data_IF_155445840277
#
_entry.id   IF_155445840277
#
_cell.length_a   1.000
_cell.length_b   1.000
_cell.length_c   1.000
_cell.angle_alpha   90.00
_cell.angle_beta   90.00
_cell.angle_gamma   90.00
#
_symmetry.space_group_name_H-M   'P 1'
#
loop_
_entity.id
_entity.type
_entity.pdbx_description
1 polymer ?
#
# COMPACT_ATOMS: atom_id res chain seq x y z
N UNK A 1 -8.05 16.76 16.84
CA UNK A 1 -6.96 16.67 17.68
C UNK A 1 -6.72 18.48 18.44
N UNK A 2 -7.48 18.26 19.49
CA UNK A 2 -7.33 20.42 19.63
C UNK A 2 -5.88 20.80 20.06
N UNK A 3 -5.28 21.88 19.81
CA UNK A 3 -4.43 21.97 20.04
C UNK A 3 -2.91 21.12 19.36
N UNK A 4 -3.58 20.01 18.80
CA UNK A 4 -1.99 19.73 18.10
C UNK A 4 -2.19 19.48 16.40
N UNK A 5 -3.31 19.14 16.11
CA UNK A 5 -3.67 19.26 14.81
C UNK A 5 -3.98 20.59 14.22
N UNK A 6 -3.58 21.47 13.31
CA UNK A 6 -4.02 22.47 12.37
C UNK A 6 -5.78 22.61 12.08
N UNK A 7 -6.44 23.18 13.10
CA UNK A 7 -7.69 23.25 12.64
C UNK A 7 -8.23 23.70 10.94
N UNK A 8 -8.97 23.24 10.34
CA UNK A 8 -9.65 23.81 8.97
C UNK A 8 -8.32 23.46 8.15
N UNK A 9 -7.65 22.46 8.26
CA UNK A 9 -6.58 21.88 7.09
C UNK A 9 -7.06 20.90 6.79
N UNK A 10 -6.59 21.12 4.94
CA UNK A 10 -7.13 20.19 3.81
C UNK A 10 -5.71 19.52 3.36
N UNK A 11 -5.62 17.62 4.04
CA UNK A 11 -4.21 17.70 3.05
C UNK A 11 -4.84 16.47 2.08
N UNK A 12 -4.20 17.16 0.68
CA UNK A 12 -4.44 16.18 -0.84
C UNK A 12 -3.53 15.21 -1.03
N UNK A 13 -2.53 14.92 -0.27
CA UNK A 13 -1.87 13.74 -0.52
C UNK A 13 -2.60 12.40 0.19
N UNK A 14 -1.81 11.59 -0.51
CA UNK A 14 -2.70 10.21 -0.68
C UNK A 14 -2.52 9.24 0.49
N UNK A 15 -3.59 8.86 1.51
CA UNK A 15 -3.71 8.68 2.96
C UNK A 15 -4.26 6.90 2.53
N UNK A 16 -3.80 5.86 3.62
CA UNK A 16 -4.37 4.58 3.84
C UNK A 16 -5.10 4.49 4.94
N UNK A 17 -6.05 3.78 5.49
CA UNK A 17 -6.45 2.82 6.57
C UNK A 17 -5.45 2.26 7.17
N UNK A 18 -4.18 1.46 6.87
CA UNK A 18 -2.77 1.42 7.14
C UNK A 18 -1.85 2.48 8.38
N UNK A 19 -2.15 3.50 7.50
CA UNK A 19 -1.30 4.83 7.99
C UNK A 19 -1.96 4.79 9.65
N UNK A 20 -3.00 4.83 9.91
CA UNK A 20 -4.26 4.70 10.96
C UNK A 20 -3.28 4.26 12.07
N UNK A 21 -2.80 3.01 11.72
CA UNK A 21 -2.38 1.72 12.87
C UNK A 21 -0.86 2.59 13.15
N UNK A 22 0.06 2.80 12.09
CA UNK A 22 1.65 3.23 12.36
C UNK A 22 1.38 4.66 13.36
N UNK A 23 0.56 5.67 13.02
CA UNK A 23 0.12 6.89 13.68
C UNK A 23 -0.46 6.79 14.80
N UNK A 24 -1.08 5.93 14.82
CA UNK A 24 -1.54 5.78 16.73
C UNK A 24 -0.88 4.81 17.40
N UNK A 25 0.11 4.34 16.84
CA UNK A 25 1.14 3.51 17.92
C UNK A 25 2.05 4.90 17.96
N UNK A 26 2.25 5.78 17.10
CA UNK A 26 3.47 6.40 17.53
C UNK A 26 2.40 7.54 18.62
N UNK A 27 1.74 8.08 18.28
CA UNK A 27 0.19 8.83 19.11
C UNK A 27 0.92 7.80 20.66
N UNK A 28 0.70 6.68 20.51
CA UNK A 28 1.12 6.11 21.86
C UNK A 28 2.46 5.89 22.99
N UNK A 29 3.33 6.29 22.05
CA UNK A 29 4.68 6.39 22.23
C UNK A 29 5.86 5.37 22.14
N UNK A 30 4.66 4.30 21.29
CA UNK A 30 5.00 3.08 20.71
C UNK A 30 6.37 3.89 19.29
N UNK A 31 7.11 1.96 18.80
CA UNK A 31 7.45 1.90 17.82
C UNK A 31 6.75 1.28 16.49
N UNK A 32 6.83 1.91 15.02
CA UNK A 32 6.31 1.11 14.38
C UNK A 32 6.94 0.06 13.69
N UNK A 33 6.27 -1.24 13.80
CA UNK A 33 7.18 -2.31 13.33
C UNK A 33 7.83 -2.09 12.57
N UNK A 34 8.93 -2.76 11.35
CA UNK A 34 9.55 -2.57 10.16
C UNK A 34 8.25 -3.50 8.98
N UNK A 35 7.38 -4.61 9.50
CA UNK A 35 6.55 -5.02 8.73
C UNK A 35 5.46 -4.38 8.51
N UNK A 36 5.14 -3.37 9.03
CA UNK A 36 4.10 -2.25 8.69
C UNK A 36 3.82 -1.73 7.40
N UNK A 37 3.09 -2.12 6.79
CA UNK A 37 2.77 -0.88 5.55
C UNK A 37 2.79 0.81 5.46
N UNK A 38 1.74 0.63 6.52
CA UNK A 38 1.20 2.56 6.89
C UNK A 38 2.40 3.12 7.26
N UNK A 39 2.06 4.42 6.89
CA UNK A 39 3.07 5.41 7.58
C UNK A 39 2.81 6.02 9.01
N UNK A 40 3.51 6.87 9.36
CA UNK A 40 3.35 8.06 10.84
C UNK A 40 2.57 9.40 9.72
N UNK A 41 1.49 9.56 10.05
CA UNK A 41 1.12 10.71 9.44
C UNK A 41 1.32 11.92 10.57
N UNK A 42 1.74 12.00 11.79
CA UNK A 42 1.86 12.91 12.82
C UNK A 42 2.85 14.05 12.21
N UNK A 43 3.88 13.50 11.77
CA UNK A 43 4.77 15.17 11.23
C UNK A 43 3.67 16.04 10.18
N UNK A 44 3.16 15.40 9.27
CA UNK A 44 1.98 15.92 8.38
C UNK A 44 0.86 16.84 8.82
N UNK A 45 0.19 15.90 9.74
CA UNK A 45 -1.01 16.43 10.87
C UNK A 45 -0.67 17.63 11.45
N UNK A 46 0.66 17.67 12.15
CA UNK A 46 1.03 18.75 12.92
C UNK A 46 1.60 20.22 12.47
N UNK A 47 1.53 19.98 11.35
CA UNK A 47 2.29 20.67 10.43
C UNK A 47 3.99 21.35 10.07
N UNK A 48 4.61 19.91 10.84
CA UNK A 48 6.06 20.02 11.19
C UNK A 48 7.02 19.50 9.51
N UNK A 49 6.26 18.78 8.88
CA UNK A 49 6.76 18.91 7.66
C UNK A 49 5.40 18.92 6.46
N UNK A 50 6.00 19.30 5.14
CA UNK A 50 4.94 19.76 3.99
C UNK A 50 4.46 18.08 3.22
N UNK A 51 5.09 17.43 3.55
CA UNK A 51 4.92 16.13 3.09
C UNK A 51 4.80 15.07 3.53
N UNK A 52 4.02 13.92 3.56
CA UNK A 52 3.66 12.47 3.76
C UNK A 52 5.01 11.62 3.29
N UNK A 53 5.76 11.38 4.01
CA UNK A 53 6.97 10.62 3.38
C UNK A 53 6.54 9.24 3.06
N UNK A 54 6.18 8.88 1.57
CA UNK A 54 5.40 7.40 1.27
C UNK A 54 6.86 6.90 0.78
N UNK A 55 7.34 5.88 1.08
CA UNK A 55 8.66 5.31 0.01
C UNK A 55 7.69 5.04 -0.77
N UNK A 56 6.46 3.89 -0.52
CA UNK A 56 6.05 2.77 -1.00
C UNK A 56 5.23 3.25 -1.75
N UNK A 57 5.22 2.23 -2.93
CA UNK A 57 3.51 2.63 -3.94
C UNK A 57 2.44 1.74 -3.15
N UNK A 58 1.10 2.19 -2.78
CA UNK A 58 -0.18 1.52 -3.10
C UNK A 58 -0.70 0.70 -3.83
N UNK A 59 -0.93 -0.33 -2.95
CA UNK A 59 -1.35 -1.71 -3.35
C UNK A 59 -2.83 -1.73 -3.15
N UNK A 60 -3.54 -2.14 -4.18
CA UNK A 60 -4.92 -3.42 -3.50
C UNK A 60 -5.06 -4.36 -4.54
N UNK A 61 -5.63 -5.65 -3.79
CA UNK A 61 -6.23 -6.67 -4.37
C UNK A 61 -7.40 -6.87 -4.05
N UNK A 62 -8.41 -6.86 -5.28
CA UNK A 62 -9.86 -7.33 -4.43
C UNK A 62 -10.47 -8.36 -5.92
N UNK A 63 -10.59 -9.81 -5.25
CA UNK A 63 -10.77 -10.18 -6.27
C UNK A 63 -10.33 -10.17 -7.38
N UNK A 64 -10.65 -10.57 -8.94
CA UNK A 64 -9.80 -10.31 -9.90
C UNK A 64 -9.57 -9.20 -10.20
N UNK A 65 -9.14 -8.56 -9.53
CA UNK A 65 -8.88 -7.21 -9.68
C UNK A 65 -7.70 -6.75 -8.91
N UNK A 66 -6.70 -5.87 -9.39
CA UNK A 66 -5.63 -5.25 -8.62
C UNK A 66 -5.50 -3.96 -8.95
N UNK A 67 -4.52 -3.07 -8.04
CA UNK A 67 -4.13 -1.71 -8.80
C UNK A 67 -2.98 -1.33 -7.98
N UNK A 68 -2.37 -0.53 -8.69
CA UNK A 68 -1.29 0.42 -7.98
C UNK A 68 -1.30 1.56 -7.81
N UNK A 69 -1.17 2.46 -6.75
CA UNK A 69 -0.74 4.02 -6.84
C UNK A 69 0.63 4.22 -6.31
N UNK A 70 1.45 5.21 -7.48
CA UNK A 70 2.45 6.07 -7.49
C UNK A 70 1.76 7.61 -7.48
N UNK A 71 1.83 8.09 -6.43
CA UNK A 71 1.64 9.46 -6.17
C UNK A 71 -0.07 10.28 -7.28
N UNK A 72 0.32 10.82 -8.35
CA UNK A 72 -0.70 11.18 -9.07
C UNK A 72 -1.34 10.25 -10.28
N UNK A 73 -0.54 8.75 -10.42
CA UNK A 73 -0.52 7.78 -11.25
C UNK A 73 -1.42 6.06 -10.46
N UNK A 74 -2.44 5.52 -11.04
CA UNK A 74 -3.53 4.81 -10.90
C UNK A 74 -2.94 4.08 -12.14
N UNK A 75 -2.42 2.59 -11.61
CA UNK A 75 -2.74 1.56 -12.77
C UNK A 75 -3.78 0.20 -11.94
N UNK A 76 -4.97 0.45 -12.89
CA UNK A 76 -5.31 -0.68 -12.61
C UNK A 76 -6.14 -1.73 -13.63
N UNK A 77 -5.88 -3.13 -13.15
CA UNK A 77 -6.24 -4.04 -14.01
C UNK A 77 -7.50 -5.28 -13.41
N UNK A 78 -7.61 -6.16 -14.97
CA UNK A 78 -8.56 -7.52 -14.09
C UNK A 78 -7.71 -8.41 -15.07
N UNK A 79 -8.40 -9.37 -15.18
CA UNK A 79 -7.85 -10.64 -16.25
C UNK A 79 -8.02 -10.39 -17.15
N UNK A 80 -8.88 -9.47 -17.74
CA UNK A 80 -9.18 -9.41 -19.50
C UNK A 80 -8.54 -7.69 -19.64
N UNK A 81 -8.23 -6.76 -19.10
CA UNK A 81 -7.89 -5.29 -19.21
C UNK A 81 -7.24 -4.96 -18.65
N UNK A 82 -6.28 -3.66 -18.73
CA UNK A 82 -5.17 -2.81 -18.07
C UNK A 82 -5.71 -1.72 -18.33
N UNK A 83 -5.70 -0.81 -17.42
CA UNK A 83 -6.61 0.65 -17.26
C UNK A 83 -5.35 1.73 -16.90
N UNK A 84 -4.85 3.00 -17.26
CA UNK A 84 -4.00 3.86 -16.41
C UNK A 84 -4.74 5.11 -16.41
N UNK A 85 -4.77 5.64 -15.28
CA UNK A 85 -5.16 7.05 -15.00
C UNK A 85 -4.01 8.17 -14.63
N UNK A 86 -4.79 9.48 -14.59
CA UNK A 86 -3.61 10.53 -14.03
C UNK A 86 -4.81 11.19 -12.87
N UNK A 87 -5.07 10.71 -11.96
CA UNK A 87 -5.90 10.72 -11.02
C UNK A 87 -6.15 12.03 -10.52
N UNK A 88 -5.06 12.82 -10.70
CA UNK A 88 -4.51 14.49 -9.93
C UNK A 88 -5.83 15.29 -11.23
N UNK A 89 -5.64 15.01 -12.41
CA UNK A 89 -5.99 15.54 -14.03
C UNK A 89 -6.99 15.27 -14.19
N UNK A 90 -7.57 13.71 -13.80
CA UNK A 90 -8.80 13.04 -13.97
C UNK A 90 -9.63 12.09 -12.76
N UNK A 91 -9.92 12.96 -12.01
CA UNK A 91 -10.39 11.94 -10.40
C UNK A 91 -11.66 11.37 -10.32
N UNK A 92 -12.13 11.32 -11.81
CA UNK A 92 -13.32 10.42 -11.98
C UNK A 92 -12.69 9.32 -13.45
N UNK A 93 -11.12 9.19 -13.69
CA UNK A 93 -10.76 8.21 -14.17
C UNK A 93 -11.59 8.06 -15.58
N UNK A 94 -11.89 8.95 -16.41
CA UNK A 94 -12.85 8.59 -17.51
C UNK A 94 -11.83 8.46 -18.78
N UNK A 95 -10.38 8.51 -18.37
CA UNK A 95 -9.80 8.83 -19.73
C UNK A 95 -8.57 7.63 -19.77
N UNK A 96 -8.43 6.30 -20.34
CA UNK A 96 -7.49 5.57 -20.34
C UNK A 96 -6.29 5.89 -20.84
N UNK A 97 -5.32 5.89 -20.18
CA UNK A 97 -3.95 6.85 -20.98
C UNK A 97 -3.23 5.13 -21.17
N UNK A 98 -3.25 4.15 -20.86
CA UNK A 98 -2.51 2.77 -20.66
C UNK A 98 -1.60 2.58 -22.31
N UNK A 99 -2.20 3.31 -23.25
CA UNK A 99 -1.66 3.21 -24.67
C UNK A 99 -0.40 4.89 -24.51
N UNK A 100 -1.25 5.76 -24.41
CA UNK A 100 -0.90 7.02 -24.72
C UNK A 100 0.82 7.50 -23.89
N UNK A 101 0.69 6.79 -22.22
CA UNK A 101 1.59 6.60 -21.69
C UNK A 101 2.13 5.41 -21.30
N UNK A 102 2.56 4.53 -22.29
CA UNK A 102 3.09 3.75 -22.14
C UNK A 102 4.17 3.38 -20.82
N UNK A 103 5.09 3.93 -21.23
CA UNK A 103 6.26 3.97 -20.50
C UNK A 103 5.52 3.79 -18.89
N UNK A 104 4.63 5.18 -18.43
CA UNK A 104 4.42 5.05 -17.03
C UNK A 104 3.34 3.64 -16.66
N UNK A 105 2.43 3.32 -17.99
CA UNK A 105 1.97 2.33 -18.07
C UNK A 105 3.08 0.38 -17.54
N UNK A 106 4.02 0.58 -18.50
CA UNK A 106 5.08 -0.41 -18.16
C UNK A 106 5.55 -0.24 -16.65
N UNK A 107 6.11 1.17 -16.24
CA UNK A 107 6.65 1.20 -15.04
C UNK A 107 5.81 0.60 -13.51
N UNK A 108 4.38 1.26 -13.75
CA UNK A 108 3.51 0.56 -13.11
C UNK A 108 3.16 -0.76 -12.49
N UNK A 109 3.05 -1.15 -14.06
CA UNK A 109 2.85 -2.50 -14.00
C UNK A 109 3.75 -3.53 -13.52
N UNK A 110 5.20 -3.23 -13.67
CA UNK A 110 6.36 -3.76 -13.10
C UNK A 110 6.19 -4.10 -11.97
N UNK A 111 5.77 -2.65 -10.70
CA UNK A 111 5.41 -2.75 -9.69
C UNK A 111 4.34 -3.63 -9.30
N UNK A 112 3.32 -3.37 -9.44
CA UNK A 112 2.18 -4.55 -9.28
C UNK A 112 2.54 -6.00 -9.42
N UNK A 113 3.14 -6.30 -10.28
CA UNK A 113 3.80 -7.82 -11.04
C UNK A 113 4.65 -8.36 -9.84
N UNK A 114 5.39 -7.27 -9.34
CA UNK A 114 6.56 -7.40 -8.42
C UNK A 114 5.73 -7.75 -6.79
N UNK A 115 5.22 -6.57 -6.87
CA UNK A 115 4.41 -6.83 -5.30
C UNK A 115 3.27 -8.01 -5.60
N UNK A 116 2.12 -8.84 -6.57
CA UNK A 116 1.57 -9.28 -7.12
C UNK A 116 2.51 -11.28 -6.42
N UNK A 117 3.81 -10.83 -6.88
CA UNK A 117 4.12 -11.74 -6.72
C UNK A 117 5.02 -12.62 -5.44
N UNK A 118 5.15 -11.58 -4.38
CA UNK A 118 5.56 -11.52 -2.86
C UNK A 118 4.50 -11.65 -2.38
N UNK A 119 3.04 -11.64 -2.48
CA UNK A 119 2.41 -12.36 -1.41
C UNK A 119 2.35 -13.78 -1.21
N UNK A 120 1.58 -14.03 -0.36
CA UNK A 120 1.34 -15.57 0.18
C UNK A 120 0.51 -16.44 -1.10
N UNK A 121 0.54 -17.85 -1.48
CA UNK A 121 -0.07 -18.26 -2.47
C UNK A 121 -1.03 -18.56 -1.83
N UNK A 122 -2.17 -18.65 -2.10
CA UNK A 122 -3.26 -19.77 -1.99
C UNK A 122 -3.00 -21.31 -2.23
N UNK A 123 -2.87 -22.04 -1.78
CA UNK A 123 -2.34 -23.06 -2.40
C UNK A 123 -3.63 -24.03 -2.70
N UNK A 124 -4.79 -23.43 -2.39
CA UNK A 124 -6.02 -24.06 -2.98
C UNK A 124 -6.54 -23.46 -4.76
N UNK A 125 -6.49 -24.35 -5.85
CA UNK A 125 -7.77 -23.48 -6.88
C UNK A 125 -8.81 -23.68 -6.38
N UNK A 126 -9.48 -22.82 -5.54
CA UNK A 126 -11.09 -22.88 -5.78
C UNK A 126 -11.27 -22.82 -7.26
N UNK A 127 -12.24 -23.96 -7.78
CA UNK A 127 -12.63 -24.43 -8.89
C UNK A 127 -12.58 -23.67 -10.55
N UNK A 128 -11.87 -22.37 -9.87
CA UNK A 128 -12.28 -21.34 -11.32
C UNK A 128 -10.80 -20.42 -10.85
N UNK A 129 -9.55 -20.77 -10.42
CA UNK A 129 -8.14 -19.89 -10.20
C UNK A 129 -8.20 -18.39 -11.51
N UNK A 130 -8.95 -18.66 -12.33
CA UNK A 130 -9.23 -17.75 -13.62
C UNK A 130 -10.13 -16.83 -12.90
N UNK A 131 -10.77 -16.96 -12.05
CA UNK A 131 -11.71 -15.81 -11.51
C UNK A 131 -11.65 -15.21 -10.14
N UNK A 132 -10.83 -15.36 -9.23
CA UNK A 132 -10.12 -15.60 -7.93
C UNK A 132 -9.32 -14.11 -7.23
N UNK A 133 -7.66 -14.80 -7.92
CA UNK A 133 -6.87 -13.31 -8.16
C UNK A 133 -6.47 -13.11 -9.39
N UNK A 134 -5.88 -12.06 -9.55
CA UNK A 134 -5.21 -10.97 -10.22
C UNK A 134 -4.18 -11.44 -10.53
N UNK A 135 -3.76 -12.81 -10.77
CA UNK A 135 -2.00 -13.49 -10.78
C UNK A 135 -1.42 -12.46 -11.64
N UNK A 136 0.15 -12.51 -11.58
CA UNK A 136 0.96 -11.48 -12.45
C UNK A 136 0.68 -11.82 -13.60
N UNK A 137 -0.48 -11.20 -14.33
CA UNK A 137 -0.41 -11.16 -15.95
C UNK A 137 0.81 -11.43 -16.62
N UNK A 138 2.16 -11.06 -16.34
CA UNK A 138 3.10 -10.65 -16.95
C UNK A 138 4.28 -11.59 -16.37
N UNK A 139 3.49 -12.40 -15.32
CA UNK A 139 4.90 -12.77 -14.97
C UNK A 139 5.72 -11.82 -13.49
N UNK A 140 6.53 -12.53 -12.71
CA UNK A 140 7.06 -11.57 -12.22
C UNK A 140 8.28 -11.24 -12.31
N UNK A 141 8.60 -9.56 -12.41
CA UNK A 141 10.07 -9.48 -12.29
C UNK A 141 11.51 -10.46 -12.07
N UNK A 142 12.49 -10.60 -12.71
CA UNK A 142 13.60 -11.36 -12.39
C UNK A 142 13.90 -11.14 -11.05
N UNK A 143 14.17 -12.22 -10.23
CA UNK A 143 14.38 -12.12 -9.00
C UNK A 143 13.51 -11.60 -8.04
N UNK A 144 12.41 -11.28 -8.19
CA UNK A 144 11.57 -11.21 -7.29
C UNK A 144 11.57 -12.36 -6.09
N UNK A 145 11.59 -11.68 -4.73
CA UNK A 145 11.16 -12.69 -3.30
C UNK A 145 10.55 -12.61 -2.65
N UNK A 146 9.24 -13.75 -2.43
CA UNK A 146 8.53 -14.02 -1.28
C UNK A 146 8.31 -12.69 -0.06
N UNK A 147 7.69 -12.20 -0.19
CA UNK A 147 7.96 -11.65 1.39
C UNK A 147 7.99 -12.24 2.79
N UNK A 148 8.77 -11.93 3.05
CA UNK A 148 9.41 -12.41 4.53
C UNK A 148 8.70 -12.64 5.85
N UNK A 149 7.66 -12.28 5.21
CA UNK A 149 5.93 -12.13 6.24
C UNK A 149 5.28 -13.43 6.06
N UNK A 150 5.36 -13.75 4.79
CA UNK A 150 4.70 -15.04 4.02
C UNK A 150 5.16 -16.24 3.76
N UNK A 151 6.13 -16.66 4.54
CA UNK A 151 7.07 -17.62 4.07
C UNK A 151 6.02 -19.09 4.96
N UNK A 152 6.05 -19.63 3.84
CA UNK A 152 5.46 -21.62 4.69
C UNK A 152 6.14 -22.42 4.69
N UNK A 153 6.34 -23.38 5.42
CA UNK A 153 5.77 -23.55 6.73
C UNK A 153 6.19 -22.21 7.52
N UNK A 154 5.26 -21.71 8.56
CA UNK A 154 5.98 -20.69 9.24
C UNK A 154 6.85 -20.91 9.76
N UNK A 155 8.18 -21.36 9.65
CA UNK A 155 9.67 -22.02 9.99
C UNK A 155 9.17 -21.83 11.36
N UNK A 156 9.49 -20.41 11.77
CA UNK A 156 9.54 -20.22 12.95
C UNK A 156 9.02 -18.74 13.49
N UNK A 157 7.20 -19.10 13.81
CA UNK A 157 6.67 -17.75 14.09
C UNK A 157 7.45 -17.23 15.36
N UNK A 158 8.17 -16.25 15.44
CA UNK A 158 8.50 -15.73 16.31
C UNK A 158 7.46 -14.22 16.46
N UNK A 159 6.30 -14.55 17.39
CA UNK A 159 5.78 -13.19 17.68
C UNK A 159 6.19 -12.01 17.60
N UNK A 160 5.68 -10.99 16.59
CA UNK A 160 6.67 -9.48 16.69
C UNK A 160 6.60 -9.36 18.35
N UNK A 161 7.77 -8.71 18.91
CA UNK A 161 7.65 -8.93 20.22
C UNK A 161 6.73 -7.37 20.31
N UNK A 162 5.58 -7.62 21.55
CA UNK A 162 4.43 -7.19 21.28
C UNK A 162 5.13 -5.82 22.07
N UNK A 163 4.51 -4.49 21.90
CA UNK A 163 5.73 -3.27 22.25
C UNK A 163 5.88 -3.17 23.96
N UNK A 164 7.02 -2.73 23.71
CA UNK A 164 7.87 -2.32 25.77
C UNK A 164 6.11 -1.55 26.17
N UNK A 165 6.23 -2.04 27.47
CA UNK A 165 4.90 -1.45 27.92
C UNK A 165 5.02 0.14 27.52
N UNK A 166 3.49 0.94 27.09
CA UNK A 166 3.66 2.08 26.54
C UNK A 166 4.14 2.83 27.38
N UNK A 167 4.92 3.52 27.60
CA UNK A 167 5.30 4.66 28.43
C UNK A 167 4.34 5.81 28.79
N UNK A 168 4.18 5.85 30.24
CA UNK A 168 3.16 7.37 30.51
C UNK A 168 3.17 8.16 29.23
N UNK A 169 2.51 8.50 29.07
CA UNK A 169 2.81 9.76 28.13
C UNK A 169 2.29 10.96 29.14
N UNK A 170 2.91 12.27 28.44
CA UNK A 170 3.57 13.43 29.43
C UNK A 170 1.56 13.97 29.96
N UNK A 171 0.51 13.35 29.63
CA UNK A 171 -0.29 13.60 29.77
C UNK A 171 -1.23 13.09 30.80
N UNK A 172 -0.37 11.94 31.30
CA UNK A 172 -0.95 11.02 32.50
C UNK A 172 -0.25 11.48 33.45
#
# INVERSE_FOLDING_TARGET
>A
WKGKIMPGTVIKEMVTTLDLTATTLKVGGGAIPEEFDGVNLLPRLTGNTDKINRPNPMFWDFWQTQAVRVGDWKLWRSSTQELLFNVAKDPYELTNRVQSDAEVAARLRKLLDGWSASLPRMDEPRQDASQVFAWPLYGAPKGTKPDPRYRVPYADPKPAAYPAPIQKTPWE
#
